data_IF_799443041770
#
_entry.id   IF_799443041770
#
_cell.length_a   1.000
_cell.length_b   1.000
_cell.length_c   1.000
_cell.angle_alpha   90.00
_cell.angle_beta   90.00
_cell.angle_gamma   90.00
#
_symmetry.space_group_name_H-M   'P 1'
#
loop_
_entity.id
_entity.type
_entity.pdbx_description
1 polymer ?
#
# COMPACT_ATOMS: atom_id res chain seq x y z
N UNK A 1 28.36 4.56 -4.69
CA UNK A 1 27.75 4.30 -3.57
C UNK A 1 28.45 3.21 -2.51
N UNK A 2 28.96 3.24 -0.95
CA UNK A 2 29.03 2.50 -0.42
C UNK A 2 28.11 2.45 0.80
N UNK A 3 26.77 1.48 0.69
CA UNK A 3 26.06 1.22 1.87
C UNK A 3 26.82 1.05 3.71
N UNK A 4 26.52 2.00 4.22
CA UNK A 4 27.07 1.43 5.53
C UNK A 4 26.65 0.71 6.35
N UNK A 5 25.44 0.50 6.32
CA UNK A 5 24.17 -0.09 6.94
C UNK A 5 23.13 -1.18 6.49
N UNK A 6 22.52 -1.98 7.06
CA UNK A 6 21.64 -2.58 6.61
C UNK A 6 20.52 -2.83 7.63
N UNK A 7 19.25 -3.48 7.41
CA UNK A 7 18.25 -3.49 8.15
C UNK A 7 17.85 -5.01 8.12
N UNK A 8 17.56 -5.66 8.74
CA UNK A 8 17.09 -6.95 8.83
C UNK A 8 16.10 -7.44 9.58
N UNK A 9 15.13 -8.53 9.57
CA UNK A 9 14.44 -9.31 10.54
C UNK A 9 14.69 -10.56 10.87
N UNK A 10 14.28 -10.58 11.71
CA UNK A 10 14.30 -12.46 12.68
C UNK A 10 12.94 -12.42 13.43
N UNK A 11 12.24 -12.83 13.05
CA UNK A 11 10.56 -13.27 13.65
C UNK A 11 10.13 -11.82 14.04
N UNK A 12 10.15 -11.57 15.22
CA UNK A 12 9.52 -10.44 15.84
C UNK A 12 10.59 -8.93 16.13
N UNK A 13 11.84 -9.30 15.38
CA UNK A 13 12.77 -8.47 16.15
C UNK A 13 13.29 -7.47 14.65
N UNK A 14 13.42 -6.32 14.94
CA UNK A 14 14.38 -5.51 13.49
C UNK A 14 15.38 -5.27 14.29
N UNK A 15 16.83 -5.30 13.29
CA UNK A 15 17.88 -4.90 13.51
C UNK A 15 18.34 -3.97 12.87
N UNK A 16 19.23 -3.39 12.83
CA UNK A 16 20.22 -2.29 12.25
C UNK A 16 21.42 -2.59 12.07
N UNK A 17 22.07 -2.82 11.81
CA UNK A 17 23.53 -3.24 11.53
C UNK A 17 24.93 -2.67 10.60
N UNK A 18 25.50 -1.71 11.22
CA UNK A 18 26.49 -0.86 10.89
C UNK A 18 27.59 -1.60 10.18
N UNK A 19 27.86 -1.54 9.15
CA UNK A 19 28.80 -2.31 8.64
C UNK A 19 30.32 -1.57 8.85
N UNK A 20 30.59 -0.40 9.13
CA UNK A 20 31.39 0.76 9.38
C UNK A 20 32.43 0.02 10.64
N UNK A 21 31.89 -0.32 11.10
CA UNK A 21 31.85 -0.78 12.76
C UNK A 21 31.56 -2.37 13.14
N UNK A 22 31.02 -2.86 12.47
CA UNK A 22 30.82 -4.21 12.57
C UNK A 22 29.79 -4.46 13.92
N UNK A 23 28.97 -3.56 14.08
CA UNK A 23 28.15 -3.40 15.24
C UNK A 23 26.73 -3.24 14.80
N UNK A 24 25.88 -3.82 15.75
CA UNK A 24 24.65 -3.70 15.84
C UNK A 24 23.95 -2.04 16.84
N UNK A 25 23.59 -1.37 15.56
CA UNK A 25 22.94 0.35 16.37
C UNK A 25 22.02 0.11 16.87
N UNK A 26 21.13 -0.52 16.90
CA UNK A 26 20.02 -0.82 17.47
C UNK A 26 18.67 -2.26 16.85
N UNK A 27 18.33 -2.32 17.92
CA UNK A 27 17.35 -3.24 17.26
C UNK A 27 16.03 -3.15 18.00
N UNK A 28 15.02 -3.26 17.82
CA UNK A 28 13.51 -3.16 17.74
C UNK A 28 13.08 -4.56 18.23
N UNK A 29 12.43 -5.19 18.87
CA UNK A 29 11.18 -6.45 19.22
C UNK A 29 9.81 -5.83 18.97
N UNK A 30 9.15 -6.53 18.95
CA UNK A 30 7.60 -6.54 18.48
C UNK A 30 6.82 -7.61 19.32
N UNK A 31 5.58 -7.25 19.38
CA UNK A 31 4.73 -8.60 20.25
C UNK A 31 4.35 -9.60 18.93
N UNK A 32 4.23 -9.29 17.68
CA UNK A 32 3.79 -9.78 16.45
C UNK A 32 4.75 -10.05 15.71
N UNK A 33 4.55 -11.38 15.05
CA UNK A 33 5.45 -11.76 13.65
C UNK A 33 5.65 -10.37 12.76
N UNK A 34 6.83 -9.77 12.46
CA UNK A 34 7.44 -8.75 11.03
C UNK A 34 6.78 -9.87 9.95
N UNK A 35 6.23 -9.00 9.09
CA UNK A 35 5.63 -9.72 8.16
C UNK A 35 6.03 -8.75 6.92
N UNK A 36 6.55 -7.33 7.14
CA UNK A 36 7.47 -6.49 5.91
C UNK A 36 7.85 -5.33 6.51
N UNK A 37 9.12 -5.39 5.63
CA UNK A 37 9.66 -3.63 6.02
C UNK A 37 10.16 -2.55 4.79
N UNK A 38 9.69 -1.52 5.20
CA UNK A 38 10.05 -0.59 3.77
C UNK A 38 10.87 0.66 4.76
N UNK A 39 11.79 1.06 3.43
CA UNK A 39 12.37 1.99 4.20
C UNK A 39 12.72 3.43 3.12
N UNK A 40 12.18 4.62 3.64
CA UNK A 40 12.01 5.92 2.82
C UNK A 40 13.02 6.86 3.54
N UNK A 41 14.05 7.19 3.34
CA UNK A 41 14.90 8.43 3.96
C UNK A 41 14.90 7.54 5.28
N UNK A 42 14.96 8.38 6.22
CA UNK A 42 14.65 8.24 7.86
C UNK A 42 13.34 7.17 8.47
N UNK A 43 12.37 7.01 7.35
CA UNK A 43 11.25 6.30 7.99
C UNK A 43 11.52 4.76 7.51
N UNK A 44 11.25 4.19 8.49
CA UNK A 44 11.18 2.74 8.29
C UNK A 44 10.01 2.09 9.01
N UNK A 45 9.11 1.77 8.06
CA UNK A 45 7.82 1.15 7.83
C UNK A 45 7.77 -0.54 8.43
N UNK A 46 7.12 -0.91 9.04
CA UNK A 46 7.39 -2.13 10.44
C UNK A 46 5.70 -3.08 9.73
N UNK A 47 5.25 -3.65 9.09
CA UNK A 47 4.16 -4.46 8.97
C UNK A 47 4.00 -5.43 9.83
N UNK A 48 3.52 -5.61 11.29
CA UNK A 48 3.57 -7.07 11.63
C UNK A 48 1.78 -7.37 11.42
N UNK A 49 1.68 -8.80 12.13
CA UNK A 49 0.80 -9.52 11.98
C UNK A 49 0.13 -10.68 13.25
N UNK A 50 -0.59 -10.22 13.99
CA UNK A 50 -1.01 -11.42 14.62
C UNK A 50 -0.96 -13.22 14.23
N UNK A 51 -0.77 -14.09 14.86
CA UNK A 51 -0.87 -15.41 14.07
C UNK A 51 -1.99 -15.58 13.43
N UNK A 52 -2.82 -15.32 13.01
CA UNK A 52 -4.33 -15.54 13.24
C UNK A 52 -4.77 -14.63 11.74
N UNK A 53 -4.11 -14.23 11.47
CA UNK A 53 -3.64 -13.26 10.44
C UNK A 53 -4.96 -11.88 10.29
N UNK A 54 -5.55 -11.90 11.28
CA UNK A 54 -7.14 -11.15 11.39
C UNK A 54 -6.68 -9.63 11.82
N UNK A 55 -5.65 -9.24 12.45
CA UNK A 55 -5.06 -8.25 12.57
C UNK A 55 -3.71 -7.57 11.87
N UNK A 56 -3.54 -6.57 11.10
CA UNK A 56 -2.52 -6.06 10.86
C UNK A 56 -2.22 -4.93 11.82
N UNK A 57 -0.79 -4.53 11.59
CA UNK A 57 -0.38 -2.96 12.11
C UNK A 57 0.95 -2.51 11.54
N UNK A 58 0.67 -1.64 11.32
CA UNK A 58 2.30 -0.33 10.58
C UNK A 58 2.42 0.27 11.66
N UNK A 59 3.95 0.05 11.88
CA UNK A 59 4.32 1.18 12.95
C UNK A 59 5.70 1.86 12.05
N UNK A 60 5.85 3.04 12.93
CA UNK A 60 6.75 3.73 12.15
C UNK A 60 7.90 3.83 12.97
N UNK A 61 9.41 3.48 12.50
CA UNK A 61 10.22 3.08 13.18
C UNK A 61 11.28 4.92 12.33
N UNK A 62 12.01 5.33 13.53
CA UNK A 62 12.94 6.43 13.14
C UNK A 62 14.65 4.92 12.60
N UNK A 63 14.76 5.53 11.69
CA UNK A 63 16.05 4.92 11.11
C UNK A 63 17.51 5.59 11.84
N UNK A 64 17.32 6.17 12.04
CA UNK A 64 18.77 6.78 12.90
C UNK A 64 18.52 6.11 14.60
N UNK A 65 18.10 6.26 15.08
CA UNK A 65 17.76 5.91 16.53
C UNK A 65 16.90 4.82 17.00
N UNK A 66 16.76 4.03 15.54
CA UNK A 66 15.30 2.93 16.44
C UNK A 66 14.19 3.19 16.96
N UNK A 67 13.88 4.49 17.35
CA UNK A 67 12.39 4.86 17.83
C UNK A 67 11.35 4.52 17.37
N UNK A 68 10.67 3.97 18.12
CA UNK A 68 9.64 3.40 17.09
C UNK A 68 8.73 4.77 17.36
N UNK A 69 7.56 5.24 16.57
CA UNK A 69 7.26 6.48 16.76
C UNK A 69 5.70 6.68 17.20
N UNK A 70 5.11 5.33 15.92
CA UNK A 70 3.94 5.31 16.27
C UNK A 70 3.21 3.82 15.82
N UNK A 71 1.86 3.63 16.29
CA UNK A 71 1.67 2.04 16.05
C UNK A 71 0.23 2.58 15.67
N UNK A 72 -0.21 1.99 13.86
CA UNK A 72 -2.05 2.11 13.72
C UNK A 72 -2.13 0.69 13.54
N UNK A 73 -3.32 0.40 13.74
CA UNK A 73 -3.83 -1.29 13.48
C UNK A 73 -4.26 -0.63 11.78
N UNK A 74 -3.56 -0.92 10.68
CA UNK A 74 -3.78 -0.55 9.48
C UNK A 74 -2.55 -0.83 8.68
N UNK A 75 -2.54 -1.32 7.43
CA UNK A 75 -2.16 -2.27 6.12
C UNK A 75 -1.60 -1.06 5.34
N UNK A 76 -0.93 -0.38 4.90
CA UNK A 76 -0.45 0.30 4.14
C UNK A 76 0.56 -0.35 2.52
N UNK A 77 -0.80 -0.48 1.81
CA UNK A 77 -0.15 -0.94 0.51
C UNK A 77 0.29 0.40 -0.50
N UNK A 78 0.06 1.51 -1.07
CA UNK A 78 0.45 2.50 -1.65
C UNK A 78 0.09 3.92 -0.73
N UNK A 79 1.26 4.30 -0.02
CA UNK A 79 0.99 5.55 0.50
C UNK A 79 1.15 7.10 -0.06
N UNK A 80 0.98 7.94 -0.03
CA UNK A 80 1.83 9.32 -0.30
C UNK A 80 2.32 10.47 0.70
N UNK A 81 4.01 10.69 0.50
CA UNK A 81 4.07 11.29 1.75
C UNK A 81 4.42 12.64 1.13
N UNK A 82 4.21 13.69 1.18
CA UNK A 82 3.66 14.97 1.15
C UNK A 82 4.12 15.77 2.43
N UNK A 83 5.39 16.50 2.60
CA UNK A 83 5.86 16.97 3.49
C UNK A 83 6.03 15.94 4.83
N UNK A 84 5.05 16.88 5.79
CA UNK A 84 4.93 15.71 7.07
C UNK A 84 3.40 14.62 6.86
N UNK A 85 3.32 14.86 5.98
CA UNK A 85 1.47 14.32 5.88
C UNK A 85 1.61 13.19 5.18
N UNK A 86 1.06 12.14 5.84
CA UNK A 86 1.31 10.59 4.98
C UNK A 86 -0.41 10.22 5.09
N UNK A 87 -0.13 9.89 4.05
CA UNK A 87 -2.11 9.89 3.34
C UNK A 87 -2.21 8.20 2.65
N UNK A 88 -3.00 7.86 3.62
CA UNK A 88 -3.37 6.42 2.94
C UNK A 88 -4.62 5.83 2.37
N UNK A 89 -4.82 5.14 1.83
CA UNK A 89 -6.40 4.38 1.98
C UNK A 89 -6.26 3.38 2.40
N UNK A 90 -7.16 3.06 3.36
CA UNK A 90 -7.29 1.66 4.39
C UNK A 90 -8.02 0.72 3.67
N UNK A 91 -8.82 0.05 4.51
CA UNK A 91 -9.29 -1.39 4.00
C UNK A 91 -10.88 -1.07 4.17
N UNK A 92 -11.26 0.31 5.03
CA UNK A 92 -13.08 0.32 5.10
C UNK A 92 -13.06 1.47 3.61
N UNK A 93 -12.09 1.10 3.01
CA UNK A 93 -12.23 2.64 1.61
C UNK A 93 -12.67 4.39 2.18
N UNK A 94 -11.71 4.53 2.71
CA UNK A 94 -11.28 5.56 3.62
C UNK A 94 -10.16 6.44 3.03
N UNK A 95 -9.79 7.46 2.62
CA UNK A 95 -8.64 8.25 2.32
C UNK A 95 -8.59 9.06 4.05
N UNK A 96 -7.29 8.37 4.40
CA UNK A 96 -6.81 8.65 5.68
C UNK A 96 -5.30 9.75 5.89
N UNK A 97 -5.40 10.88 6.61
CA UNK A 97 -3.98 11.73 5.98
C UNK A 97 -3.71 11.65 8.06
N UNK A 98 -2.60 11.21 8.13
CA UNK A 98 -2.07 11.43 9.36
C UNK A 98 -0.38 12.52 9.38
N UNK A 99 -0.52 13.03 10.03
CA UNK A 99 1.42 13.55 10.57
C UNK A 99 1.99 12.36 10.72
N UNK A 100 2.69 12.27 9.73
CA UNK A 100 4.01 11.35 9.97
C UNK A 100 4.98 11.09 11.02
N UNK A 101 4.93 12.71 11.83
CA UNK A 101 5.88 12.13 12.70
C UNK A 101 5.11 11.98 14.46
N UNK A 102 4.02 12.35 14.51
CA UNK A 102 2.76 11.77 15.67
C UNK A 102 2.03 10.62 15.29
N UNK A 103 1.65 10.26 14.03
CA UNK A 103 0.70 9.29 13.56
C UNK A 103 -0.62 9.59 14.17
N UNK A 104 -0.86 11.64 14.27
CA UNK A 104 -1.94 12.00 14.61
C UNK A 104 -2.77 12.10 13.20
N UNK A 105 -4.09 11.93 13.67
CA UNK A 105 -5.17 11.90 12.26
C UNK A 105 -5.19 13.47 11.95
N UNK A 106 -4.97 13.90 11.16
CA UNK A 106 -5.43 15.24 10.33
C UNK A 106 -6.92 14.94 10.20
N UNK A 107 -7.34 13.97 8.54
CA UNK A 107 -8.67 13.66 8.34
C UNK A 107 -8.90 12.72 8.08
N UNK A 108 -9.95 12.07 8.00
CA UNK A 108 -10.44 10.96 7.45
C UNK A 108 -11.04 11.41 6.67
N UNK A 109 -11.39 10.66 5.31
CA UNK A 109 -13.20 10.56 4.39
C UNK A 109 -13.38 9.72 3.93
N UNK A 110 -14.37 9.77 3.79
CA UNK A 110 -14.94 8.14 2.76
C UNK A 110 -14.72 8.40 1.16
N UNK A 111 -14.32 7.18 0.80
CA UNK A 111 -14.27 7.53 -1.05
C UNK A 111 -15.24 7.96 -1.32
N UNK A 112 -15.58 8.80 -2.16
CA UNK A 112 -16.78 9.18 -3.00
C UNK A 112 -16.76 8.45 -4.05
N UNK A 113 -16.21 7.11 -4.27
CA UNK A 113 -16.27 6.49 -5.05
C UNK A 113 -16.60 4.80 -4.81
N UNK A 114 -17.97 4.35 -4.78
CA UNK A 114 -19.11 3.47 -4.17
C UNK A 114 -18.60 2.46 -4.82
N UNK A 115 -18.27 2.03 -6.07
CA UNK A 115 -18.13 0.76 -6.84
C UNK A 115 -16.76 0.60 -6.84
N UNK A 116 -16.01 1.74 -7.38
CA UNK A 116 -14.74 1.25 -8.33
C UNK A 116 -13.73 2.20 -7.24
N UNK A 117 -12.56 1.30 -7.69
CA UNK A 117 -11.69 1.26 -6.66
C UNK A 117 -10.57 3.11 -7.12
N UNK A 118 -10.70 3.83 -6.68
CA UNK A 118 -9.96 5.37 -7.22
C UNK A 118 -8.49 5.76 -7.40
N UNK A 119 -8.19 6.10 -8.81
CA UNK A 119 -6.74 5.77 -8.65
C UNK A 119 -6.40 7.59 -8.24
N UNK A 120 -5.04 7.36 -8.15
CA UNK A 120 -4.93 9.22 -7.17
C UNK A 120 -3.44 9.31 -7.68
N UNK A 121 -3.13 10.56 -7.69
CA UNK A 121 -1.56 10.80 -7.80
C UNK A 121 -1.28 12.66 -7.42
N UNK A 122 -0.45 13.12 -7.65
CA UNK A 122 -0.24 14.52 -7.04
C UNK A 122 0.65 15.37 -8.29
N UNK A 123 0.32 16.25 -8.38
CA UNK A 123 0.75 16.85 -9.80
C UNK A 123 0.89 18.43 -9.49
N UNK A 124 1.27 18.99 -9.68
CA UNK A 124 1.58 20.46 -9.38
C UNK A 124 1.06 21.18 -8.17
N UNK A 125 1.43 19.96 -6.79
CA UNK A 125 0.85 20.39 -5.95
C UNK A 125 -0.93 20.01 -5.26
N UNK A 126 -1.71 19.59 -6.45
CA UNK A 126 -2.83 19.86 -6.01
C UNK A 126 -3.11 17.99 -6.56
N UNK A 127 -3.67 17.30 -5.22
CA UNK A 127 -3.65 16.10 -5.24
C UNK A 127 -4.99 15.60 -5.25
N UNK A 128 -4.93 14.36 -6.68
CA UNK A 128 -6.07 14.05 -7.77
C UNK A 128 -7.02 12.89 -7.12
N UNK A 129 -8.03 12.67 -6.61
CA UNK A 129 -8.61 11.41 -6.95
C UNK A 129 -9.86 11.19 -8.13
N UNK A 130 -9.78 10.33 -8.72
CA UNK A 130 -10.63 10.47 -9.70
C UNK A 130 -10.95 8.81 -10.30
N UNK A 131 -12.33 8.20 -11.01
CA UNK A 131 -12.81 6.98 -11.57
C UNK A 131 -12.95 7.82 -13.21
N UNK A 132 -13.51 6.73 -13.90
CA UNK A 132 -13.78 7.05 -15.45
C UNK A 132 -15.01 8.03 -15.33
N UNK A 133 -15.35 8.32 -14.42
CA UNK A 133 -16.58 9.71 -14.81
C UNK A 133 -16.29 10.93 -13.80
N UNK A 134 -15.40 10.95 -12.90
CA UNK A 134 -15.64 11.77 -11.54
C UNK A 134 -14.21 11.71 -11.37
N UNK A 135 -14.27 13.50 -11.49
CA UNK A 135 -12.56 14.04 -10.71
C UNK A 135 -12.75 14.72 -9.74
N UNK A 136 -11.99 14.88 -8.42
CA UNK A 136 -12.03 15.47 -7.20
C UNK A 136 -10.62 15.75 -7.08
N UNK A 137 -10.48 16.66 -6.46
CA UNK A 137 -9.47 17.57 -5.75
C UNK A 137 -9.50 17.16 -4.41
N UNK A 138 -8.35 16.47 -3.81
CA UNK A 138 -8.34 16.51 -2.14
C UNK A 138 -7.76 17.90 -2.03
N UNK A 139 -8.46 18.29 -0.41
CA UNK A 139 -7.49 19.64 -0.08
C UNK A 139 -6.42 18.94 0.92
N UNK A 140 -5.53 18.95 1.21
CA UNK A 140 -4.39 18.06 1.77
C UNK A 140 -4.42 18.49 3.70
N UNK A 141 -5.01 20.24 3.78
CA UNK A 141 -5.26 20.56 5.14
C UNK A 141 -6.17 20.21 5.67
N UNK A 142 -7.57 20.30 4.95
CA UNK A 142 -8.73 20.06 5.62
C UNK A 142 -9.54 18.59 5.17
N UNK A 143 -8.99 17.55 4.10
CA UNK A 143 -9.76 16.51 3.64
C UNK A 143 -10.78 17.05 3.00
N UNK A 144 -11.21 18.40 2.23
CA UNK A 144 -12.39 18.39 1.23
C UNK A 144 -12.22 18.20 0.00
N UNK A 145 -13.35 17.88 -0.34
CA UNK A 145 -13.06 17.24 -1.60
C UNK A 145 -13.93 18.35 -2.67
N UNK A 146 -13.25 18.70 -3.41
CA UNK A 146 -13.87 19.57 -4.62
C UNK A 146 -13.72 18.85 -5.75
N UNK A 147 -14.70 18.99 -7.09
CA UNK A 147 -15.10 18.36 -8.29
C UNK A 147 -14.65 19.22 -9.02
N UNK A 148 -13.47 18.10 -9.95
CA UNK A 148 -12.46 19.25 -10.83
C UNK A 148 -12.76 18.41 -12.08
N UNK A 149 -11.63 18.97 -13.19
CA UNK A 149 -10.91 18.33 -14.56
C UNK A 149 -9.88 18.22 -14.06
N UNK A 150 -9.45 16.87 -15.07
CA UNK A 150 -7.77 16.64 -15.08
C UNK A 150 -7.06 17.51 -16.30
N UNK A 151 -5.72 17.84 -15.13
CA UNK A 151 -5.12 18.83 -16.52
C UNK A 151 -5.36 18.64 -18.11
N UNK A 152 -5.07 19.51 -19.05
CA UNK A 152 -5.13 19.28 -20.13
C UNK A 152 -4.26 18.46 -20.31
N UNK A 153 -4.40 17.53 -21.57
CA UNK A 153 -4.20 16.69 -22.00
C UNK A 153 -3.62 15.07 -21.14
N UNK A 154 -4.68 15.12 -20.04
CA UNK A 154 -4.57 13.78 -19.44
C UNK A 154 -6.15 13.53 -19.41
N UNK A 155 -6.46 12.16 -19.96
CA UNK A 155 -7.78 11.36 -20.00
C UNK A 155 -7.98 10.55 -18.76
N UNK A 156 -8.56 10.64 -18.06
CA UNK A 156 -9.16 9.72 -16.96
C UNK A 156 -9.65 7.99 -17.75
N UNK A 157 -9.71 8.16 -19.06
CA UNK A 157 -10.20 6.71 -19.80
C UNK A 157 -7.95 6.20 -19.25
N UNK A 158 -7.30 6.72 -20.00
CA UNK A 158 -5.87 6.49 -20.60
C UNK A 158 -5.18 5.98 -18.76
N UNK A 159 -5.58 7.10 -18.23
CA UNK A 159 -5.07 7.10 -16.83
C UNK A 159 -5.87 6.25 -15.84
N UNK A 160 -6.86 5.40 -15.92
CA UNK A 160 -7.39 4.47 -15.37
C UNK A 160 -6.85 2.80 -15.76
N UNK A 161 -6.96 2.68 -17.44
CA UNK A 161 -6.38 1.58 -18.16
C UNK A 161 -5.24 1.06 -17.57
N UNK A 162 -4.26 2.02 -17.38
CA UNK A 162 -2.56 1.93 -17.02
C UNK A 162 -2.50 2.08 -15.36
N UNK A 163 -0.86 1.75 -14.97
CA UNK A 163 -0.28 2.32 -13.65
C UNK A 163 -0.07 3.37 -13.63
N UNK A 164 -0.15 4.30 -12.72
CA UNK A 164 -0.03 5.80 -12.20
C UNK A 164 1.03 5.53 -10.89
N UNK A 165 2.50 6.40 -11.42
CA UNK A 165 3.17 6.85 -10.30
C UNK A 165 3.73 7.88 -10.42
N UNK A 166 3.46 8.51 -9.07
CA UNK A 166 3.72 10.01 -9.31
C UNK A 166 5.19 10.04 -8.00
N UNK A 167 5.72 11.12 -7.84
CA UNK A 167 6.97 11.29 -7.36
C UNK A 167 6.77 11.10 -5.22
N UNK A 168 5.81 10.96 -5.55
CA UNK A 168 5.26 11.31 -3.79
C UNK A 168 4.67 9.65 -3.74
N UNK A 169 4.48 8.83 -4.65
CA UNK A 169 3.63 7.55 -4.32
C UNK A 169 4.55 6.70 -4.10
N UNK A 170 4.64 5.88 -3.04
CA UNK A 170 5.44 4.58 -2.61
C UNK A 170 4.40 3.12 -2.31
N UNK A 171 4.94 2.63 -3.14
CA UNK A 171 4.78 0.95 -2.65
C UNK A 171 5.11 0.22 -1.17
N UNK A 172 4.93 0.22 -0.29
CA UNK A 172 5.21 -0.44 0.89
C UNK A 172 5.07 -2.09 0.90
N UNK A 173 4.27 -2.77 0.88
CA UNK A 173 3.76 -3.58 1.03
C UNK A 173 3.75 -4.80 -0.66
N UNK A 174 5.19 -4.53 -1.06
CA UNK A 174 5.39 -5.18 -2.74
C UNK A 174 6.44 -6.59 -1.95
N UNK A 175 5.89 -7.21 -0.72
CA UNK A 175 7.23 -8.17 0.19
C UNK A 175 6.54 -9.65 -0.69
N UNK A 176 7.59 -10.17 -1.44
CA UNK A 176 7.48 -11.79 -1.83
C UNK A 176 7.14 -12.64 -0.74
N UNK A 177 6.57 -13.09 -0.15
CA UNK A 177 6.49 -14.07 0.98
C UNK A 177 7.17 -15.02 0.58
N UNK A 178 8.70 -15.13 0.84
CA UNK A 178 8.98 -16.49 0.67
C UNK A 178 8.84 -17.69 1.68
N UNK A 179 7.49 -17.74 2.34
CA UNK A 179 7.40 -18.77 3.08
C UNK A 179 6.12 -19.30 3.29
N UNK A 180 5.03 -19.04 2.18
CA UNK A 180 4.05 -19.66 2.28
C UNK A 180 3.08 -19.48 0.78
N UNK A 181 2.81 -20.57 -0.13
CA UNK A 181 2.34 -21.04 -1.25
C UNK A 181 0.85 -20.10 -1.45
N UNK A 182 0.79 -19.33 -0.79
CA UNK A 182 -0.15 -18.30 -0.85
C UNK A 182 0.29 -16.81 -1.40
N UNK A 183 -0.35 -17.00 -2.68
CA UNK A 183 -0.28 -15.81 -3.33
C UNK A 183 -1.46 -14.86 -2.96
N UNK A 184 -0.63 -13.62 -1.88
CA UNK A 184 -1.60 -12.71 -1.65
C UNK A 184 -1.93 -11.93 -3.05
N UNK A 185 -2.82 -12.60 -3.92
CA UNK A 185 -3.39 -11.32 -4.98
C UNK A 185 -3.58 -10.22 -3.98
N UNK A 186 -2.50 -8.92 -4.38
CA UNK A 186 -2.78 -7.90 -4.11
C UNK A 186 -4.32 -7.72 -5.01
N UNK A 187 -5.22 -7.29 -4.81
CA UNK A 187 -6.28 -6.98 -5.18
C UNK A 187 -5.87 -5.70 -6.09
N UNK A 188 -5.55 -5.56 -6.83
CA UNK A 188 -5.27 -5.04 -8.69
C UNK A 188 -6.40 -5.70 -9.53
N UNK A 189 -7.16 -4.95 -9.15
CA UNK A 189 -8.56 -5.20 -10.06
C UNK A 189 -8.31 -5.41 -11.14
N UNK A 190 -7.67 -6.69 -11.74
CA UNK A 190 -7.88 -6.97 -13.18
C UNK A 190 -9.27 -7.23 -13.52
N UNK A 191 -10.01 -6.45 -14.16
CA UNK A 191 -11.03 -5.99 -14.84
C UNK A 191 -11.15 -7.30 -15.84
N UNK A 192 -12.25 -8.25 -16.02
CA UNK A 192 -13.13 -9.07 -15.83
C UNK A 192 -13.13 -9.15 -17.66
N UNK A 193 -12.21 -9.25 -17.91
CA UNK A 193 -12.60 -9.38 -19.82
C UNK A 193 -12.93 -11.18 -20.13
N UNK A 194 -14.26 -10.84 -19.88
CA UNK A 194 -15.12 -12.32 -20.38
C UNK A 194 -14.70 -12.66 -21.93
N UNK A 195 -13.57 -13.95 -21.54
CA UNK A 195 -13.70 -14.24 -22.81
C UNK A 195 -14.54 -15.61 -22.92
N UNK A 196 -15.59 -16.16 -24.19
CA UNK A 196 -16.66 -16.54 -24.22
C UNK A 196 -16.07 -17.88 -24.20
N UNK A 197 -17.15 -18.89 -23.96
CA UNK A 197 -17.27 -20.63 -23.70
C UNK A 197 -17.40 -20.55 -25.04
N UNK A 198 -16.71 -21.45 -25.49
CA UNK A 198 -16.73 -22.26 -26.50
C UNK A 198 -17.01 -23.56 -26.25
N UNK A 199 -18.44 -23.76 -26.61
CA UNK A 199 -18.99 -25.02 -26.34
C UNK A 199 -18.25 -26.07 -27.53
N UNK A 200 -17.99 -27.10 -26.40
CA UNK A 200 -17.83 -28.31 -26.88
C UNK A 200 -18.12 -29.65 -26.59
N UNK A 201 -19.30 -30.19 -27.09
CA UNK A 201 -19.91 -30.89 -27.24
C UNK A 201 -19.09 -32.67 -27.74
N UNK A 202 -19.22 -33.64 -27.21
CA UNK A 202 -19.25 -35.17 -27.92
C UNK A 202 -19.77 -35.88 -26.76
N UNK A 203 -20.47 -36.63 -26.52
CA UNK A 203 -21.15 -37.74 -27.70
C UNK A 203 -20.05 -39.01 -27.66
N UNK A 204 -20.71 -39.97 -27.38
CA UNK A 204 -20.59 -41.11 -27.51
C UNK A 204 -20.39 -42.25 -26.37
N UNK A 205 -21.20 -43.07 -25.62
CA UNK A 205 -21.46 -44.09 -26.70
C UNK A 205 -21.09 -45.48 -26.22
N UNK A 206 -21.91 -46.38 -25.63
CA UNK A 206 -22.23 -47.79 -26.21
C UNK A 206 -21.47 -48.70 -25.06
N UNK A 207 -22.51 -49.27 -24.94
CA UNK A 207 -22.30 -50.93 -24.99
C UNK A 207 -21.98 -51.66 -23.81
N UNK A 208 -22.63 -52.39 -23.19
CA UNK A 208 -23.36 -53.50 -23.44
C UNK A 208 -23.10 -54.99 -23.20
N UNK A 209 -23.95 -55.35 -22.58
CA UNK A 209 -23.87 -56.82 -22.32
C UNK A 209 -23.18 -57.90 -21.24
N UNK A 210 -23.68 -58.32 -20.35
CA UNK A 210 -23.30 -59.85 -19.20
C UNK A 210 -24.41 -59.51 -17.93
#
# INVERSE_FOLDING_TARGET
MKSNSVLFTKGKSITKYNGSNNSIDWKVDFDKKIYGISRIDDYVFVTTRNNWGTSNFTSLIDFKSGKKTWDLKEIFYSIHIIKNILIFKNRTNKFTAIDINSGIEKFSLKSPFRWSTPKTFLLNGKFYLFSSKTIYLLNLDNGKLTESKLPDRLDAKDLIAGFILDEFQININNIPSSDSGHMIMSDVGFGDSGVGDVGGGDAGGGGDAG
#
